data_IF_629518843981
#
_entry.id   IF_629518843981
#
_cell.length_a   1.000
_cell.length_b   1.000
_cell.length_c   1.000
_cell.angle_alpha   90.00
_cell.angle_beta   90.00
_cell.angle_gamma   90.00
#
_symmetry.space_group_name_H-M   'P 1'
#
loop_
_entity.id
_entity.type
_entity.pdbx_description
1 polymer ?
#
# COMPACT_ATOMS: atom_id res chain seq x y z
N UNK A 1 1.43 -25.08 20.06
CA UNK A 1 2.53 -24.87 19.37
C UNK A 1 2.57 -25.86 18.09
N UNK A 2 2.22 -26.06 17.12
CA UNK A 2 2.45 -26.69 15.72
C UNK A 2 3.44 -25.79 14.89
N UNK A 3 4.89 -25.81 14.58
CA UNK A 3 5.70 -26.21 13.52
C UNK A 3 5.57 -24.83 12.29
N UNK A 4 6.55 -24.10 11.71
CA UNK A 4 6.71 -23.46 10.99
C UNK A 4 7.67 -23.97 10.00
N UNK A 5 7.39 -24.35 8.35
CA UNK A 5 8.18 -24.79 7.89
C UNK A 5 8.92 -23.73 6.77
N UNK A 6 9.97 -23.32 6.23
CA UNK A 6 10.47 -22.59 5.64
C UNK A 6 10.63 -23.17 4.21
N UNK A 7 9.57 -22.82 3.24
CA UNK A 7 10.48 -23.37 1.78
C UNK A 7 9.12 -23.47 0.71
N UNK A 8 9.36 -22.91 -0.03
CA UNK A 8 8.93 -22.70 -1.23
C UNK A 8 8.86 -21.47 -2.00
N UNK A 9 9.85 -21.04 -2.61
CA UNK A 9 10.03 -20.20 -3.71
C UNK A 9 9.18 -20.72 -4.83
N UNK A 10 8.05 -20.35 -4.66
CA UNK A 10 7.11 -20.04 -6.07
C UNK A 10 7.68 -19.30 -7.31
N UNK A 11 8.51 -19.68 -7.93
CA UNK A 11 8.81 -18.83 -9.11
C UNK A 11 7.51 -18.61 -9.94
N UNK A 12 7.43 -17.14 -10.55
CA UNK A 12 6.29 -16.68 -11.09
C UNK A 12 6.79 -17.60 -12.51
N UNK A 13 5.46 -18.26 -13.02
CA UNK A 13 5.79 -18.90 -14.41
C UNK A 13 4.49 -17.76 -14.92
N UNK A 14 5.16 -17.01 -16.15
CA UNK A 14 3.81 -16.69 -16.90
C UNK A 14 3.10 -17.48 -18.07
N UNK A 15 1.96 -17.20 -18.29
CA UNK A 15 0.94 -18.01 -18.97
C UNK A 15 1.42 -18.36 -20.16
N UNK A 16 2.13 -19.80 -20.01
CA UNK A 16 2.34 -20.91 -21.26
C UNK A 16 1.37 -20.85 -22.12
N UNK A 17 2.18 -20.26 -23.84
CA UNK A 17 1.42 -20.30 -24.85
C UNK A 17 0.92 -21.84 -25.20
N UNK A 18 -0.19 -21.95 -25.36
CA UNK A 18 -1.17 -23.01 -26.25
C UNK A 18 -0.50 -23.40 -27.29
N UNK A 19 -0.25 -24.53 -27.20
CA UNK A 19 0.22 -24.93 -28.71
C UNK A 19 -0.60 -26.17 -28.89
N UNK A 20 -1.46 -25.43 -30.50
CA UNK A 20 -2.25 -26.16 -30.88
C UNK A 20 -1.95 -27.27 -31.83
N UNK A 21 -1.56 -28.67 -31.27
CA UNK A 21 -1.82 -30.03 -32.24
C UNK A 21 -2.96 -29.90 -32.22
N UNK A 22 -3.59 -31.39 -33.76
CA UNK A 22 -5.04 -31.85 -33.45
C UNK A 22 -5.15 -32.88 -33.08
N UNK A 23 -6.25 -32.87 -32.52
CA UNK A 23 -6.32 -34.30 -31.86
C UNK A 23 -6.79 -35.55 -33.35
N UNK A 24 -6.13 -36.76 -32.66
CA UNK A 24 -6.80 -37.77 -33.27
C UNK A 24 -8.73 -37.84 -32.68
N UNK A 25 -9.10 -38.55 -34.41
CA UNK A 25 -10.41 -39.09 -34.14
C UNK A 25 -10.52 -40.49 -33.24
N UNK A 26 -11.24 -41.02 -32.13
CA UNK A 26 -11.54 -42.44 -31.98
C UNK A 26 -11.77 -42.03 -30.30
N UNK A 27 -13.40 -42.66 -30.27
CA UNK A 27 -14.48 -43.73 -29.58
C UNK A 27 -14.67 -42.62 -28.07
N UNK A 28 -15.84 -43.17 -27.95
CA UNK A 28 -16.53 -41.97 -27.01
C UNK A 28 -16.51 -42.87 -25.80
N UNK A 29 -16.01 -42.24 -24.34
CA UNK A 29 -15.74 -42.58 -23.27
C UNK A 29 -16.69 -42.60 -21.92
N UNK A 30 -16.84 -43.31 -21.25
CA UNK A 30 -18.36 -43.35 -20.21
C UNK A 30 -18.21 -41.81 -19.72
N UNK A 31 -19.47 -41.94 -18.86
CA UNK A 31 -19.57 -40.23 -18.28
C UNK A 31 -18.73 -41.05 -17.09
N UNK A 32 -17.65 -39.44 -16.42
CA UNK A 32 -16.90 -40.13 -14.93
C UNK A 32 -18.24 -39.60 -14.07
N UNK A 33 -18.22 -40.16 -12.84
CA UNK A 33 -18.93 -40.10 -11.82
C UNK A 33 -18.84 -38.57 -11.35
N UNK A 34 -19.59 -38.00 -11.14
CA UNK A 34 -19.55 -36.51 -10.40
C UNK A 34 -18.79 -36.52 -9.01
N UNK A 35 -18.12 -35.20 -9.65
CA UNK A 35 -17.05 -35.18 -8.01
C UNK A 35 -17.67 -34.44 -7.44
N UNK A 36 -17.17 -34.95 -5.85
CA UNK A 36 -18.32 -34.35 -4.76
C UNK A 36 -17.50 -32.41 -4.51
N UNK A 37 -18.93 -31.69 -5.27
CA UNK A 37 -18.38 -30.31 -4.44
C UNK A 37 -17.51 -30.18 -3.47
N UNK A 38 -16.57 -30.03 -3.54
CA UNK A 38 -15.61 -29.35 -2.32
C UNK A 38 -16.31 -28.19 -1.50
N UNK A 39 -16.61 -28.25 -0.17
CA UNK A 39 -16.98 -27.02 0.38
C UNK A 39 -16.40 -25.70 0.21
N UNK A 40 -17.31 -25.35 -0.46
CA UNK A 40 -16.78 -23.66 -0.32
C UNK A 40 -16.71 -23.11 0.98
N UNK A 41 -15.27 -23.25 1.86
CA UNK A 41 -15.10 -22.52 3.20
C UNK A 41 -15.46 -20.73 2.61
N UNK A 42 -16.58 -20.77 3.32
CA UNK A 42 -17.04 -19.58 2.74
C UNK A 42 -15.63 -18.44 3.74
N UNK A 43 -14.78 -17.64 3.13
CA UNK A 43 -13.81 -16.96 3.61
C UNK A 43 -14.81 -15.92 4.24
N UNK A 44 -14.00 -15.39 5.37
CA UNK A 44 -14.72 -14.19 5.74
C UNK A 44 -14.85 -12.96 4.94
N UNK A 45 -15.77 -12.78 4.70
CA UNK A 45 -15.97 -11.43 4.26
C UNK A 45 -14.97 -10.05 4.68
N UNK A 46 -14.07 -9.81 4.72
CA UNK A 46 -12.89 -8.94 5.54
C UNK A 46 -13.62 -7.71 4.90
N UNK A 47 -13.88 -6.64 5.31
CA UNK A 47 -14.26 -5.28 4.96
C UNK A 47 -12.94 -5.07 3.88
N UNK A 48 -12.49 -4.98 3.25
CA UNK A 48 -11.42 -4.38 2.79
C UNK A 48 -11.29 -2.51 3.21
N UNK A 49 -10.97 -2.62 4.26
CA UNK A 49 -10.79 -0.91 4.14
C UNK A 49 -9.65 -0.52 3.51
N UNK A 50 -9.85 0.86 2.71
CA UNK A 50 -9.32 1.75 1.33
C UNK A 50 -8.11 2.21 2.04
N UNK A 51 -7.40 2.74 1.60
CA UNK A 51 -6.04 3.08 1.78
C UNK A 51 -6.36 4.28 2.37
N UNK A 52 -5.41 4.74 3.61
CA UNK A 52 -5.49 6.13 4.54
C UNK A 52 -4.66 6.97 3.97
N UNK A 53 -4.65 7.56 2.59
CA UNK A 53 -3.66 8.74 2.08
C UNK A 53 -3.37 9.54 3.23
N UNK A 54 -5.12 10.30 3.67
CA UNK A 54 -5.14 11.45 4.18
C UNK A 54 -4.72 11.38 5.31
N UNK A 55 -4.74 10.24 6.32
CA UNK A 55 -3.97 9.81 8.02
C UNK A 55 -2.65 10.21 7.69
N UNK A 56 -1.50 9.65 6.82
CA UNK A 56 -0.57 9.74 6.47
C UNK A 56 0.42 11.17 6.52
N UNK A 57 -0.87 11.99 5.31
CA UNK A 57 -0.37 13.20 5.05
C UNK A 57 -0.77 13.99 5.96
N UNK A 58 -1.73 14.16 6.93
CA UNK A 58 -1.79 15.34 8.29
C UNK A 58 -0.90 14.73 9.39
N UNK A 59 -1.05 13.28 9.55
CA UNK A 59 0.69 12.98 10.70
C UNK A 59 1.60 14.01 9.74
N UNK A 60 2.30 13.87 8.77
CA UNK A 60 3.26 14.27 8.07
C UNK A 60 3.42 15.93 8.22
N UNK A 61 2.22 16.63 7.77
CA UNK A 61 2.15 17.64 7.55
C UNK A 61 2.37 18.27 9.53
N UNK A 62 1.90 17.58 10.05
CA UNK A 62 1.65 17.75 11.76
C UNK A 62 3.23 17.98 12.34
N UNK A 63 3.54 17.09 11.63
CA UNK A 63 4.97 16.67 12.30
C UNK A 63 6.32 17.76 11.92
N UNK A 64 5.87 17.98 10.89
CA UNK A 64 6.94 18.95 9.75
C UNK A 64 6.60 20.51 9.95
N UNK A 65 5.23 20.71 10.86
CA UNK A 65 4.31 22.27 10.83
C UNK A 65 5.47 23.04 11.50
N UNK A 66 6.45 23.09 12.19
CA UNK A 66 7.30 23.72 12.95
C UNK A 66 8.15 24.50 12.07
N UNK A 67 8.44 23.58 11.07
CA UNK A 67 9.44 24.05 10.00
C UNK A 67 8.82 25.05 8.54
N UNK A 68 7.33 25.95 8.89
CA UNK A 68 6.52 27.18 8.07
C UNK A 68 6.17 26.51 7.02
N UNK A 69 5.50 26.66 6.46
CA UNK A 69 4.12 26.37 5.77
C UNK A 69 4.49 25.63 4.27
N UNK A 70 5.69 25.70 3.34
CA UNK A 70 6.09 25.27 2.79
C UNK A 70 6.63 24.06 3.47
N UNK A 71 7.56 24.06 4.12
CA UNK A 71 8.07 22.40 4.88
C UNK A 71 7.07 21.59 5.19
N UNK A 72 5.89 21.66 5.79
CA UNK A 72 4.83 20.91 6.05
C UNK A 72 3.69 20.78 4.78
N UNK A 73 3.72 21.51 4.11
CA UNK A 73 3.16 21.10 2.95
C UNK A 73 3.90 20.03 1.78
N UNK A 74 5.20 20.60 2.00
CA UNK A 74 6.06 19.03 1.38
C UNK A 74 6.08 17.63 1.75
N UNK A 75 6.07 17.61 2.95
CA UNK A 75 5.81 16.37 3.95
C UNK A 75 4.45 16.00 4.15
N UNK A 76 3.53 16.70 3.56
CA UNK A 76 2.11 15.81 3.14
C UNK A 76 2.49 15.66 1.62
N UNK A 77 2.91 16.08 0.90
CA UNK A 77 2.90 15.51 -0.37
C UNK A 77 3.87 14.25 -0.51
N UNK A 78 4.75 14.50 0.24
CA UNK A 78 5.24 13.59 0.17
C UNK A 78 4.91 12.05 0.95
N UNK A 79 4.18 12.25 2.04
CA UNK A 79 3.62 11.36 2.33
C UNK A 79 2.34 11.25 1.60
N UNK A 80 1.63 11.58 0.48
CA UNK A 80 0.35 11.35 -0.12
C UNK A 80 1.14 10.38 -1.61
N UNK A 81 2.09 11.11 -2.25
CA UNK A 81 3.12 10.31 -3.12
C UNK A 81 2.73 8.64 -3.35
N UNK A 82 3.04 7.59 -2.57
CA UNK A 82 2.76 6.67 -2.55
C UNK A 82 1.60 5.82 -3.13
N UNK A 83 0.38 6.68 -2.72
CA UNK A 83 -0.88 6.36 -3.27
C UNK A 83 -1.61 6.88 -4.45
N UNK A 84 -0.62 8.25 -4.91
CA UNK A 84 -1.13 9.37 -6.15
C UNK A 84 -1.55 8.06 -7.20
N UNK A 85 -0.92 6.81 -7.46
CA UNK A 85 -0.91 6.28 -8.96
C UNK A 85 -2.30 5.46 -8.51
N UNK A 86 -3.05 5.04 -7.05
CA UNK A 86 -3.74 4.05 -7.26
C UNK A 86 -5.13 5.34 -7.32
N UNK A 87 -4.83 6.28 -6.75
CA UNK A 87 -5.73 7.96 -6.54
C UNK A 87 -6.44 7.73 -7.84
N UNK A 88 -4.89 8.38 -8.93
CA UNK A 88 -5.06 8.51 -10.42
C UNK A 88 -6.11 7.43 -11.21
N UNK A 89 -5.88 5.73 -10.58
CA UNK A 89 -6.57 4.73 -11.46
C UNK A 89 -7.64 5.02 -11.16
N UNK A 90 -8.13 5.26 -9.47
CA UNK A 90 -9.19 5.25 -9.12
C UNK A 90 -9.97 6.28 -9.55
N UNK A 91 -9.81 7.40 -9.91
CA UNK A 91 -10.43 8.40 -10.40
C UNK A 91 -10.68 8.24 -11.97
N UNK A 92 -9.76 7.75 -12.66
CA UNK A 92 -10.06 6.92 -14.02
C UNK A 92 -11.08 5.99 -14.31
N UNK A 93 -11.34 5.07 -13.41
CA UNK A 93 -12.21 3.64 -13.56
C UNK A 93 -13.37 4.48 -12.72
N UNK A 94 -13.82 5.41 -12.06
CA UNK A 94 -14.68 6.12 -11.30
C UNK A 94 -16.25 6.05 -11.89
N UNK A 95 -16.17 6.60 -13.48
CA UNK A 95 -17.42 6.73 -14.08
C UNK A 95 -17.80 5.19 -14.38
N UNK A 96 -17.29 4.16 -14.27
CA UNK A 96 -17.58 2.71 -14.80
C UNK A 96 -18.08 1.91 -13.40
N UNK A 97 -17.30 2.79 -11.94
CA UNK A 97 -17.63 1.72 -10.58
C UNK A 97 -18.77 1.10 -10.68
N UNK A 98 -20.13 1.64 -11.09
CA UNK A 98 -21.07 0.63 -10.92
C UNK A 98 -21.32 -0.33 -12.00
N UNK A 99 -21.05 -0.51 -12.51
CA UNK A 99 -20.35 -1.86 -13.45
C UNK A 99 -19.12 -3.01 -13.34
N UNK A 100 -18.82 -2.75 -12.07
CA UNK A 100 -18.06 -3.32 -11.74
C UNK A 100 -18.23 -4.12 -9.96
N UNK A 101 -17.91 -5.45 -9.88
CA UNK A 101 -17.97 -5.99 -8.82
C UNK A 101 -16.66 -5.30 -7.91
N UNK A 102 -16.60 -5.20 -6.77
CA UNK A 102 -15.32 -4.69 -5.66
C UNK A 102 -14.25 -5.06 -6.00
N UNK A 103 -14.41 -6.59 -6.04
CA UNK A 103 -13.17 -7.56 -6.27
C UNK A 103 -12.51 -7.04 -7.65
N UNK A 104 -13.14 -6.85 -8.89
CA UNK A 104 -12.85 -6.21 -10.25
C UNK A 104 -12.00 -5.24 -10.03
N UNK A 105 -12.67 -3.93 -8.95
CA UNK A 105 -12.04 -2.70 -9.10
C UNK A 105 -10.74 -2.41 -8.77
N UNK A 106 -10.82 -3.33 -7.22
CA UNK A 106 -9.50 -3.63 -6.44
C UNK A 106 -8.29 -4.52 -7.43
N UNK A 107 -8.92 -5.66 -8.33
CA UNK A 107 -7.83 -5.86 -9.35
C UNK A 107 -7.30 -5.07 -10.29
N UNK A 108 -8.08 -3.91 -11.04
CA UNK A 108 -8.03 -3.33 -12.04
C UNK A 108 -6.84 -2.05 -11.39
N UNK A 109 -6.99 -1.84 -9.77
CA UNK A 109 -6.48 -0.59 -9.49
C UNK A 109 -4.85 -1.39 -9.25
N UNK A 110 -4.50 -2.21 -8.62
CA UNK A 110 -3.56 -3.26 -8.29
C UNK A 110 -2.88 -3.67 -8.96
N UNK A 111 -3.22 -4.31 -10.44
CA UNK A 111 -2.83 -5.64 -11.19
C UNK A 111 -2.12 -4.54 -12.14
N UNK A 112 -0.89 -5.25 -12.96
CA UNK A 112 -0.63 -4.89 -14.66
C UNK A 112 0.18 -3.64 -14.98
N UNK A 113 1.12 -3.79 -15.56
CA UNK A 113 1.71 -2.87 -16.77
C UNK A 113 2.57 -1.69 -15.45
N UNK A 114 2.80 -0.71 -16.36
CA UNK A 114 3.95 0.29 -16.10
C UNK A 114 3.50 0.56 -14.36
N UNK A 115 2.27 0.57 -13.92
CA UNK A 115 1.68 1.15 -12.93
C UNK A 115 2.03 0.29 -11.27
N UNK A 116 1.71 -1.22 -11.99
CA UNK A 116 2.47 -1.92 -10.64
C UNK A 116 3.79 -1.32 -10.37
N UNK A 117 4.91 -1.43 -11.45
CA UNK A 117 5.78 -0.89 -11.21
C UNK A 117 6.31 0.09 -10.32
N UNK A 118 5.38 1.37 -10.86
CA UNK A 118 5.22 2.65 -10.02
C UNK A 118 5.23 2.43 -9.07
N UNK A 119 4.02 1.94 -8.57
CA UNK A 119 3.03 1.40 -7.29
C UNK A 119 4.37 0.61 -6.09
N UNK A 120 5.37 -0.46 -6.74
CA UNK A 120 6.23 -0.84 -6.37
C UNK A 120 7.32 0.05 -5.59
N UNK A 121 7.75 0.82 -6.80
CA UNK A 121 8.78 1.76 -6.45
C UNK A 121 8.97 2.57 -5.43
N UNK A 122 7.31 3.19 -5.54
CA UNK A 122 6.64 4.24 -4.12
C UNK A 122 6.64 3.78 -3.18
N UNK A 123 6.38 2.24 -2.81
CA UNK A 123 5.99 2.14 -1.27
C UNK A 123 7.50 1.09 -1.29
N UNK A 124 8.80 1.43 -1.79
CA UNK A 124 9.74 0.71 -1.65
C UNK A 124 10.67 2.25 -0.77
N UNK A 125 11.36 1.94 0.15
CA UNK A 125 11.73 3.07 1.03
C UNK A 125 13.14 3.63 -0.01
N UNK A 126 13.70 2.66 -1.00
CA UNK A 126 14.66 3.35 -1.48
C UNK A 126 14.65 4.39 -2.61
N UNK A 127 13.61 5.00 -3.18
CA UNK A 127 13.85 6.49 -3.95
C UNK A 127 13.82 7.57 -2.80
N UNK A 128 12.96 7.17 -1.88
CA UNK A 128 12.92 8.43 -0.67
C UNK A 128 14.35 8.30 -0.04
N UNK A 129 14.82 7.59 0.31
CA UNK A 129 16.11 7.41 0.93
C UNK A 129 17.22 8.20 0.42
N UNK A 130 17.34 7.78 -1.43
CA UNK A 130 18.07 8.51 -1.93
C UNK A 130 17.97 9.53 -2.16
N UNK A 131 16.63 10.34 -2.42
CA UNK A 131 16.45 11.70 -2.37
C UNK A 131 16.60 12.47 -0.77
N UNK A 132 16.61 11.64 0.01
CA UNK A 132 17.20 12.35 1.42
C UNK A 132 19.03 12.68 1.42
N UNK A 133 19.46 11.47 0.95
CA UNK A 133 20.69 11.34 1.11
C UNK A 133 21.30 12.30 -0.26
N UNK A 134 20.80 12.18 -1.36
CA UNK A 134 20.90 14.18 -2.09
C UNK A 134 20.98 14.95 -1.28
N UNK A 135 19.58 15.52 -0.72
CA UNK A 135 19.22 16.36 -0.30
C UNK A 135 20.83 17.35 0.26
N UNK A 136 21.51 16.98 1.26
CA UNK A 136 22.75 18.02 1.26
C UNK A 136 23.26 18.73 -0.04
N UNK A 137 23.08 17.93 -1.21
CA UNK A 137 23.69 18.99 -2.10
C UNK A 137 23.15 19.89 -2.59
N UNK A 138 21.77 20.28 -2.05
CA UNK A 138 21.04 20.87 -2.56
C UNK A 138 21.49 22.85 -1.65
N UNK A 139 20.83 23.80 -2.20
CA UNK A 139 20.54 24.97 -1.50
C UNK A 139 19.79 24.57 -0.14
N UNK A 140 19.83 25.70 0.66
CA UNK A 140 19.65 25.34 2.35
C UNK A 140 17.88 25.32 1.99
N UNK A 141 17.78 26.42 1.18
CA UNK A 141 15.96 26.60 1.59
C UNK A 141 14.88 25.11 0.75
N UNK A 142 15.79 24.68 -0.27
CA UNK A 142 15.86 23.15 -1.70
C UNK A 142 15.50 22.62 -0.93
N UNK A 143 16.78 22.23 0.04
CA UNK A 143 17.11 21.14 1.02
C UNK A 143 16.03 20.74 2.37
N UNK A 144 16.19 22.02 2.85
CA UNK A 144 14.87 21.77 3.85
C UNK A 144 13.60 20.95 3.08
N UNK A 145 12.83 21.85 2.33
CA UNK A 145 11.61 21.35 1.57
C UNK A 145 11.55 19.86 1.06
N UNK A 146 12.76 19.17 0.23
CA UNK A 146 13.34 18.06 -0.20
C UNK A 146 13.35 16.91 1.17
N UNK A 147 14.41 17.62 2.11
CA UNK A 147 14.40 16.38 3.17
C UNK A 147 12.63 16.64 3.74
N UNK A 148 12.22 17.23 4.10
CA UNK A 148 10.45 17.37 4.55
C UNK A 148 9.43 16.21 3.60
N UNK A 149 9.94 16.65 2.28
CA UNK A 149 9.51 15.69 1.48
C UNK A 149 9.81 14.15 1.76
N UNK A 150 11.15 13.42 1.65
CA UNK A 150 11.67 12.60 1.54
C UNK A 150 11.22 12.10 3.01
N UNK A 151 11.33 12.93 4.50
CA UNK A 151 10.78 12.62 5.67
C UNK A 151 9.02 11.77 5.57
N UNK A 152 8.01 12.10 4.74
CA UNK A 152 6.66 12.46 4.78
C UNK A 152 6.94 10.94 3.58
N UNK A 153 7.46 11.02 2.78
CA UNK A 153 7.21 9.36 1.86
C UNK A 153 7.57 8.35 2.80
N UNK A 154 9.19 8.70 3.63
CA UNK A 154 9.16 7.42 4.40
C UNK A 154 8.22 7.43 5.86
N UNK A 155 7.69 7.55 6.08
CA UNK A 155 6.81 7.89 7.13
C UNK A 155 5.50 7.18 6.40
N UNK A 156 5.07 6.88 5.21
CA UNK A 156 4.01 7.10 5.04
C UNK A 156 4.46 5.06 4.72
N UNK A 157 5.70 4.71 4.09
CA UNK A 157 6.03 3.68 3.88
C UNK A 157 6.55 2.87 4.39
N UNK A 158 6.80 3.54 6.31
CA UNK A 158 6.72 2.82 7.43
C UNK A 158 5.59 1.99 7.83
N UNK A 159 4.65 3.44 8.42
CA UNK A 159 2.99 2.73 8.25
C UNK A 159 2.56 1.20 7.54
N UNK A 160 3.22 1.66 6.30
CA UNK A 160 2.47 0.68 5.32
C UNK A 160 3.67 -0.61 5.26
N UNK A 161 4.75 -0.52 5.54
CA UNK A 161 5.70 -1.69 6.53
C UNK A 161 4.83 -2.58 7.47
N UNK A 162 4.68 -1.61 8.77
CA UNK A 162 4.13 -2.05 9.76
C UNK A 162 2.56 -2.40 9.92
N UNK A 163 1.69 -2.51 8.46
CA UNK A 163 0.05 -2.76 8.43
C UNK A 163 -0.02 -4.09 6.86
N UNK A 164 1.29 -4.24 6.36
CA UNK A 164 0.82 -4.83 4.77
C UNK A 164 1.28 -6.69 5.25
N UNK A 165 -0.07 -7.26 6.22
CA UNK A 165 0.23 -8.72 6.30
C UNK A 165 0.20 -9.25 5.20
N UNK A 166 -1.18 -9.68 4.02
CA UNK A 166 -1.44 -10.44 3.33
C UNK A 166 -0.97 -10.07 1.76
N UNK A 167 -0.77 -8.22 1.52
CA UNK A 167 -0.58 -8.27 0.66
C UNK A 167 1.34 -6.92 0.59
N UNK A 168 2.11 -7.59 1.03
CA UNK A 168 3.44 -6.83 1.40
C UNK A 168 4.15 -6.18 0.11
N UNK A 169 4.43 -4.92 -0.13
CA UNK A 169 5.01 -4.85 -1.42
C UNK A 169 6.43 -4.93 -0.95
N UNK A 170 7.02 -4.81 -1.81
CA UNK A 170 8.62 -5.11 -2.27
C UNK A 170 9.28 -3.74 -1.61
N UNK A 171 9.45 -3.91 -0.27
CA UNK A 171 10.01 -2.77 0.17
C UNK A 171 11.97 -1.99 -0.26
N UNK A 172 12.42 -2.92 -0.75
CA UNK A 172 13.67 -2.55 -1.00
C UNK A 172 13.64 -2.22 -2.60
N UNK A 173 12.62 -2.29 -3.05
CA UNK A 173 12.54 -2.18 -5.02
C UNK A 173 13.52 -1.14 -5.48
N UNK A 174 14.24 -1.15 -6.68
CA UNK A 174 14.54 -2.23 -7.35
C UNK A 174 15.62 -2.85 -6.83
N UNK A 175 15.94 -2.74 -6.04
CA UNK A 175 17.55 -3.85 -5.34
C UNK A 175 17.53 -5.03 -4.84
N UNK A 176 15.76 -5.70 -4.54
CA UNK A 176 15.56 -6.65 -3.57
C UNK A 176 13.86 -6.77 -4.04
N UNK A 177 13.06 -7.82 -4.36
CA UNK A 177 12.18 -7.75 -4.19
C UNK A 177 11.52 -8.59 -2.87
N UNK A 178 12.33 -8.39 -1.94
CA UNK A 178 12.03 -8.76 -0.67
C UNK A 178 10.67 -8.49 -0.35
N UNK A 179 9.87 -9.00 1.15
CA UNK A 179 8.74 -8.78 0.99
C UNK A 179 8.90 -9.34 2.70
N UNK A 180 8.24 -8.13 3.65
CA UNK A 180 8.45 -8.16 5.22
C UNK A 180 6.65 -8.77 5.27
N UNK A 181 5.69 -9.56 5.53
CA UNK A 181 5.04 -9.50 6.01
C UNK A 181 4.76 -9.23 7.47
N UNK A 182 3.97 -8.04 7.69
CA UNK A 182 3.59 -7.60 9.21
C UNK A 182 2.78 -8.74 9.97
N UNK A 183 3.04 -8.76 10.94
CA UNK A 183 2.05 -9.81 11.91
C UNK A 183 0.40 -8.37 11.90
N UNK A 184 0.45 -7.45 11.67
CA UNK A 184 -0.31 -6.64 12.51
C UNK A 184 -0.65 -6.14 10.74
N UNK A 185 -2.61 -6.18 10.36
CA UNK A 185 -2.97 -5.97 8.83
C UNK A 185 -3.97 -4.44 9.61
N UNK A 186 -4.09 -3.40 8.65
CA UNK A 186 -5.08 -2.68 8.97
C UNK A 186 -6.52 -3.05 7.98
N UNK A 187 -6.17 -4.16 6.90
CA UNK A 187 -7.50 -4.25 6.35
C UNK A 187 -8.60 -5.58 6.93
N UNK A 188 -7.39 -6.98 7.74
CA UNK A 188 -7.99 -7.47 8.57
C UNK A 188 -8.15 -7.63 10.37
N UNK A 189 -9.52 -7.25 10.64
CA UNK A 189 -9.90 -7.09 12.33
C UNK A 189 -9.43 -8.41 12.69
N UNK A 190 -9.33 -8.83 12.31
CA UNK A 190 -8.66 -10.46 13.48
C UNK A 190 -6.63 -10.36 13.41
N UNK A 191 -6.31 -9.13 12.71
CA UNK A 191 -4.85 -8.88 12.70
C UNK A 191 -4.55 -7.93 13.22
N UNK A 192 -5.41 -7.26 14.30
CA UNK A 192 -5.06 -5.89 15.41
C UNK A 192 -5.20 -4.53 14.18
N UNK A 193 -6.19 -4.93 13.21
CA UNK A 193 -6.56 -3.93 12.45
C UNK A 193 -7.76 -2.82 12.86
N UNK A 194 -8.25 -3.18 13.76
CA UNK A 194 -9.16 -2.28 14.60
C UNK A 194 -8.34 -1.34 15.52
N UNK A 195 -7.85 -2.44 16.40
CA UNK A 195 -7.05 -1.37 17.29
C UNK A 195 -5.68 -0.29 16.77
N UNK A 196 -5.08 -1.10 15.23
CA UNK A 196 -4.51 0.10 14.92
C UNK A 196 -5.37 1.50 14.42
N UNK A 197 -6.22 1.34 14.04
CA UNK A 197 -7.09 2.45 13.42
C UNK A 197 -7.61 3.35 14.53
N UNK A 198 -7.73 2.75 15.66
CA UNK A 198 -8.13 3.38 16.96
C UNK A 198 -6.77 4.41 17.50
N UNK A 199 -5.90 3.88 17.45
CA UNK A 199 -4.40 4.24 17.95
C UNK A 199 -4.38 5.57 17.05
N UNK A 200 -4.18 5.06 15.38
CA UNK A 200 -4.11 6.12 14.28
C UNK A 200 -5.00 7.48 14.85
N UNK A 201 -6.12 7.58 14.85
CA UNK A 201 -7.23 8.34 15.21
C UNK A 201 -6.49 8.99 16.17
N UNK A 202 -6.77 8.23 17.52
CA UNK A 202 -6.11 9.20 18.57
C UNK A 202 -4.57 9.82 18.36
N UNK A 203 -3.67 9.68 17.72
CA UNK A 203 -2.64 10.71 17.51
C UNK A 203 -2.99 11.42 16.75
N UNK A 204 -3.86 11.53 15.56
CA UNK A 204 -4.50 12.32 14.44
C UNK A 204 -5.44 13.44 15.62
N UNK A 205 -5.95 13.00 16.60
CA UNK A 205 -6.47 13.72 17.34
C UNK A 205 -5.44 14.39 18.42
N UNK A 206 -4.49 14.08 18.95
CA UNK A 206 -3.80 14.55 19.52
C UNK A 206 -2.76 15.15 19.15
N UNK A 207 -2.75 15.03 18.03
CA UNK A 207 -1.85 16.50 16.92
C UNK A 207 -2.72 17.32 16.53
N UNK A 208 -3.60 17.15 16.03
CA UNK A 208 -4.95 18.36 16.25
C UNK A 208 -4.77 19.21 17.30
N UNK A 209 -5.13 18.97 18.58
CA UNK A 209 -5.54 19.34 19.75
C UNK A 209 -4.10 19.89 20.15
N UNK A 210 -2.65 19.15 20.03
CA UNK A 210 -1.90 19.96 19.98
C UNK A 210 -1.36 21.46 19.32
N UNK A 211 -1.75 21.17 18.10
CA UNK A 211 -1.90 22.27 17.49
C UNK A 211 -2.65 23.43 17.63
N UNK A 212 -3.98 23.12 17.87
CA UNK A 212 -4.51 23.90 18.37
C UNK A 212 -4.29 25.02 20.00
N UNK A 213 -3.90 24.13 20.94
CA UNK A 213 -3.26 24.44 21.87
C UNK A 213 -2.17 25.64 21.35
N UNK A 214 -1.13 25.01 20.76
CA UNK A 214 -0.01 25.58 20.46
C UNK A 214 -0.88 27.46 19.61
N UNK A 215 -1.71 27.55 19.31
CA UNK A 215 -2.23 28.77 18.68
C UNK A 215 -2.54 29.96 19.94
N UNK A 216 -3.06 28.89 20.46
CA UNK A 216 -3.85 29.67 21.59
C UNK A 216 -2.98 30.20 22.80
N UNK A 217 -1.80 29.95 22.32
CA UNK A 217 -0.70 30.07 23.57
C UNK A 217 0.39 31.80 22.84
N UNK A 218 -0.07 31.70 21.51
CA UNK A 218 1.07 32.82 20.56
C UNK A 218 -0.24 33.99 20.68
N UNK A 219 -1.34 33.82 21.01
CA UNK A 219 -2.04 35.20 20.82
C UNK A 219 -2.00 35.86 22.03
N UNK A 220 -1.64 35.84 23.31
CA UNK A 220 -1.38 36.66 24.30
C UNK A 220 -0.12 37.37 24.35
#
# INVERSE_FOLDING_TARGET
MPGWTPGSTEVWRGPSSVSSKPRPKGTAAPPRPASPRRPQTKTPRGKITAVRTYSHAILAWTLARRGGGTVSAAAALGAVLPDLPALVKAAALWPRRRSMTRREFCERLYTGGASAKLDAALHSFFPATLALALSPALKPQTRRVVRSFALGWLSHNASDLLTHAEHARPQLWPLSDFRWQSPVSYRSPEHHGTAFTAAEHAVLLAALARALSSRRSAGT
#
